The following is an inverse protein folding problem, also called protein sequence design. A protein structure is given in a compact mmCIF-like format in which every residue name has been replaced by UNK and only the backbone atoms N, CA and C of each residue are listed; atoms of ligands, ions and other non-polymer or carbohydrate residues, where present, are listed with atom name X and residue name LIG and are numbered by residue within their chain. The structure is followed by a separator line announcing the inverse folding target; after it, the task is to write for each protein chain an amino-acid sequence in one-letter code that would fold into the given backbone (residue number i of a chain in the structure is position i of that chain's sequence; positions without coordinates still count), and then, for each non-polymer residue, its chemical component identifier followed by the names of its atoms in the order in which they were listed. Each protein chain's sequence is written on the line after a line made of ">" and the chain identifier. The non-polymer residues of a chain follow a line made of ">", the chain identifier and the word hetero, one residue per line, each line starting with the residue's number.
data_IF_381466129470
#
_entry.id   IF_381466129470
#
_cell.length_a   1.000
_cell.length_b   1.000
_cell.length_c   1.000
_cell.angle_alpha   90.00
_cell.angle_beta   90.00
_cell.angle_gamma   90.00
#
_symmetry.space_group_name_H-M   'P 1'
#
loop_
_entity.id
_entity.type
_entity.pdbx_description
1 polymer ?
#
# COMPACT_ATOMS: atom_id res chain seq x y z
N UNK A 1 -14.73 -17.43 -1.25
CA UNK A 1 -13.38 -16.64 -0.69
C UNK A 1 -13.22 -15.78 -2.49
N UNK A 2 -13.01 -14.84 -2.75
CA UNK A 2 -12.88 -14.14 -3.81
C UNK A 2 -10.96 -14.19 -4.26
N UNK A 3 -10.51 -14.06 -5.09
CA UNK A 3 -8.73 -14.41 -4.57
C UNK A 3 -8.72 -13.22 -6.26
N UNK A 4 -8.05 -12.17 -5.95
CA UNK A 4 -7.97 -11.24 -7.27
C UNK A 4 -6.78 -11.46 -8.51
N UNK A 5 -6.12 -12.20 -7.60
CA UNK A 5 -4.77 -12.64 -8.39
C UNK A 5 -5.21 -13.76 -9.33
N UNK A 6 -5.62 -14.86 -8.72
CA UNK A 6 -5.92 -15.63 -9.19
C UNK A 6 -6.87 -15.48 -10.17
N UNK A 7 -7.86 -14.46 -10.22
CA UNK A 7 -8.87 -14.25 -11.28
C UNK A 7 -8.13 -13.62 -12.82
N UNK A 8 -7.04 -12.34 -11.72
CA UNK A 8 -6.36 -12.10 -13.32
C UNK A 8 -5.56 -12.92 -13.66
N UNK A 9 -4.84 -13.77 -13.15
CA UNK A 9 -3.89 -14.43 -13.99
C UNK A 9 -4.74 -15.86 -14.94
N UNK A 10 -5.91 -15.85 -14.37
CA UNK A 10 -7.16 -17.02 -15.74
C UNK A 10 -7.35 -15.89 -16.65
N UNK A 11 -7.86 -14.70 -16.17
CA UNK A 11 -7.47 -13.66 -17.79
C UNK A 11 -6.36 -13.08 -18.86
N UNK A 12 -5.39 -13.96 -18.21
CA UNK A 12 -4.09 -13.65 -19.01
C UNK A 12 -2.98 -12.54 -18.82
N UNK A 13 -3.51 -12.48 -17.41
CA UNK A 13 -2.30 -10.78 -17.29
C UNK A 13 -1.08 -11.49 -16.26
N UNK A 14 0.11 -10.86 -16.12
CA UNK A 14 0.88 -11.24 -15.54
C UNK A 14 0.93 -10.61 -14.18
N UNK A 15 1.14 -11.04 -13.11
CA UNK A 15 0.85 -10.24 -11.67
C UNK A 15 2.33 -9.73 -10.93
N UNK A 16 2.50 -8.87 -10.52
CA UNK A 16 3.33 -8.63 -9.67
C UNK A 16 2.88 -7.75 -8.12
N UNK A 17 3.26 -8.31 -7.22
CA UNK A 17 2.66 -8.58 -5.81
C UNK A 17 4.15 -7.92 -5.07
N UNK A 18 3.75 -6.75 -4.40
CA UNK A 18 5.25 -6.17 -3.54
C UNK A 18 5.23 -6.04 -2.08
N UNK A 19 6.07 -6.27 -1.14
CA UNK A 19 5.79 -5.94 -0.01
C UNK A 19 6.07 -4.04 0.16
N UNK A 20 5.63 -3.36 -0.11
CA UNK A 20 6.12 -1.91 0.50
C UNK A 20 7.07 -2.04 1.73
N UNK A 21 7.88 -0.77 1.22
CA UNK A 21 9.71 -0.58 2.26
C UNK A 21 8.65 -0.59 3.45
N UNK A 22 9.25 -0.86 4.73
CA UNK A 22 8.87 -0.54 6.14
C UNK A 22 7.15 -1.94 6.80
N UNK A 23 7.37 -2.88 5.46
CA UNK A 23 6.31 -4.08 5.61
C UNK A 23 6.93 -5.17 4.95
N UNK A 24 6.45 -6.51 5.70
CA UNK A 24 6.31 -7.60 5.15
C UNK A 24 8.19 -8.02 5.76
N UNK A 25 8.48 -8.59 4.29
CA UNK A 25 9.72 -8.98 4.16
C UNK A 25 11.07 -8.18 3.51
N UNK A 26 10.33 -6.69 3.32
CA UNK A 26 11.17 -5.73 2.37
C UNK A 26 12.20 -4.90 3.79
N UNK A 27 12.69 -4.48 3.53
CA UNK A 27 13.48 -3.53 4.48
C UNK A 27 13.28 -2.43 5.66
N UNK A 28 13.06 -2.43 6.85
CA UNK A 28 12.21 -1.62 7.69
C UNK A 28 13.25 -0.59 7.80
N UNK A 29 13.76 0.32 7.33
CA UNK A 29 14.49 1.72 7.86
C UNK A 29 13.75 2.50 8.44
N UNK A 30 14.28 3.34 9.09
CA UNK A 30 13.75 4.68 9.67
C UNK A 30 12.20 4.97 9.22
N UNK A 31 11.21 5.03 10.10
CA UNK A 31 9.40 4.96 9.99
C UNK A 31 9.65 6.68 9.39
N UNK A 32 9.64 7.49 10.12
CA UNK A 32 9.68 8.79 10.54
C UNK A 32 9.98 9.31 9.40
N UNK A 33 11.52 9.03 8.69
CA UNK A 33 12.47 10.05 7.94
C UNK A 33 12.69 9.18 6.00
N UNK A 34 12.47 7.59 6.33
CA UNK A 34 12.51 7.09 5.27
C UNK A 34 11.17 6.55 4.60
N UNK A 35 10.20 5.71 5.75
CA UNK A 35 9.26 5.11 5.45
C UNK A 35 7.77 5.90 4.85
N UNK A 36 7.64 6.48 4.25
CA UNK A 36 7.38 8.23 3.75
C UNK A 36 6.62 8.10 3.06
N UNK A 37 5.09 8.48 2.26
CA UNK A 37 4.44 8.80 1.22
C UNK A 37 5.29 9.12 0.01
N UNK A 38 6.23 9.73 -0.26
CA UNK A 38 6.91 10.10 -1.27
C UNK A 38 8.20 9.19 -1.32
N UNK A 39 8.54 8.62 -0.62
CA UNK A 39 9.23 7.57 -0.91
C UNK A 39 8.46 6.19 -1.70
N UNK A 40 7.36 5.66 -1.01
CA UNK A 40 6.57 5.02 -1.52
C UNK A 40 6.26 5.35 -3.03
N UNK A 41 5.74 6.54 -3.65
CA UNK A 41 5.50 7.28 -5.03
C UNK A 41 7.13 6.68 -5.62
N UNK A 42 8.28 6.63 -5.18
CA UNK A 42 9.21 6.74 -5.83
C UNK A 42 9.34 5.29 -6.08
N UNK A 43 9.40 4.35 -4.61
CA UNK A 43 9.32 3.16 -5.14
C UNK A 43 8.68 2.52 -6.83
N UNK A 44 7.32 2.82 -6.31
CA UNK A 44 6.32 2.89 -7.23
C UNK A 44 6.20 2.54 -8.80
N UNK A 45 7.45 4.02 -8.69
CA UNK A 45 7.61 4.72 -10.37
C UNK A 45 8.81 3.82 -10.68
N UNK A 46 9.92 3.45 -9.93
CA UNK A 46 10.41 2.61 -10.13
C UNK A 46 10.42 1.05 -10.80
N UNK A 47 9.63 0.72 -9.88
CA UNK A 47 8.74 -0.56 -10.36
C UNK A 47 7.98 0.19 -11.83
N UNK A 48 7.03 0.48 -11.73
CA UNK A 48 6.70 0.49 -13.19
C UNK A 48 7.96 0.84 -14.59
N UNK A 49 8.75 1.58 -13.98
CA UNK A 49 10.15 1.68 -15.44
C UNK A 49 10.49 0.42 -15.44
N UNK A 50 10.96 -0.43 -14.11
CA UNK A 50 10.98 -1.92 -14.50
C UNK A 50 10.73 -2.81 -15.29
N UNK A 51 8.90 -2.72 -14.66
CA UNK A 51 8.66 -3.64 -15.86
C UNK A 51 8.63 -2.82 -17.13
N UNK A 52 8.62 -1.76 -17.54
CA UNK A 52 8.32 -1.17 -18.77
C UNK A 52 9.61 -1.31 -19.73
N UNK A 53 10.89 -1.28 -19.20
CA UNK A 53 12.42 -1.69 -19.69
C UNK A 53 12.80 -3.04 -19.97
N UNK A 54 12.61 -3.91 -18.17
CA UNK A 54 12.54 -5.43 -18.70
C UNK A 54 14.24 -5.71 -18.11
N UNK A 55 14.44 -6.62 -17.95
CA UNK A 55 16.22 -6.81 -18.11
C UNK A 55 16.56 -7.55 -19.18
N UNK A 56 17.71 -7.49 -19.56
CA UNK A 56 18.51 -8.60 -20.38
C UNK A 56 18.09 -9.76 -20.03
N UNK A 57 17.35 -10.66 -21.47
CA UNK A 57 16.63 -11.61 -20.94
C UNK A 57 15.63 -12.12 -20.17
N UNK A 58 15.06 -11.38 -19.51
CA UNK A 58 13.84 -10.74 -18.97
C UNK A 58 12.73 -10.48 -19.95
N UNK A 59 11.09 -10.59 -18.44
CA UNK A 59 10.07 -10.06 -19.72
C UNK A 59 9.95 -8.24 -19.63
N UNK A 60 8.78 -7.82 -20.81
CA UNK A 60 8.88 -6.39 -20.87
C UNK A 60 7.44 -6.30 -21.20
N UNK A 61 7.00 -5.21 -20.42
CA UNK A 61 5.68 -4.83 -20.52
C UNK A 61 4.91 -3.53 -20.98
N UNK A 62 4.33 -3.74 -22.58
CA UNK A 62 3.99 -2.73 -23.21
C UNK A 62 2.86 -2.07 -22.20
N UNK A 63 2.03 -2.63 -21.14
CA UNK A 63 0.79 -1.92 -20.54
C UNK A 63 1.06 -2.45 -19.19
N UNK A 64 1.08 -1.29 -18.63
CA UNK A 64 1.01 -1.44 -16.55
C UNK A 64 -0.12 -0.68 -16.11
N UNK A 65 -0.83 -1.66 -15.58
CA UNK A 65 -1.81 -1.15 -14.89
C UNK A 65 -1.53 -1.99 -13.39
N UNK A 66 -1.73 -0.74 -12.13
CA UNK A 66 -1.33 -0.76 -11.15
C UNK A 66 -3.05 -0.54 -10.07
N UNK A 67 -3.00 -1.40 -9.20
CA UNK A 67 -4.09 -1.67 -8.40
C UNK A 67 -3.50 -1.15 -7.01
N UNK A 68 -4.22 -0.08 -6.19
CA UNK A 68 -4.32 0.30 -5.14
C UNK A 68 -5.79 -0.12 -4.25
N UNK A 69 -5.14 -0.56 -3.14
CA UNK A 69 -6.04 0.18 -2.01
C UNK A 69 -5.74 0.53 -0.45
N UNK A 70 -7.12 1.51 -0.44
CA UNK A 70 -6.62 2.56 0.83
C UNK A 70 -5.19 3.17 0.55
N UNK A 71 -4.30 3.32 1.67
CA UNK A 71 -2.96 3.80 0.96
C UNK A 71 -2.30 3.50 -0.10
N UNK A 72 -2.37 2.03 -0.06
CA UNK A 72 -1.79 1.74 -2.18
C UNK A 72 -2.64 2.94 -3.32
N UNK A 73 -4.08 2.91 -3.08
CA UNK A 73 -4.70 4.02 -3.83
C UNK A 73 -3.92 5.45 -3.56
N UNK A 74 -3.81 6.10 -2.43
CA UNK A 74 -3.38 7.04 -2.50
C UNK A 74 -2.22 7.28 -2.48
N UNK A 75 -1.26 6.20 -2.76
CA UNK A 75 0.32 6.17 -3.31
C UNK A 75 -0.12 6.63 -4.87
N UNK A 76 -0.81 5.61 -5.94
CA UNK A 76 -1.12 5.52 -7.14
C UNK A 76 -1.57 6.90 -7.52
N UNK A 77 -2.36 7.56 -7.08
CA UNK A 77 -3.06 9.31 -7.33
C UNK A 77 -1.91 10.12 -6.98
N UNK A 78 -0.97 9.64 -5.62
CA UNK A 78 0.57 10.67 -5.88
C UNK A 78 0.95 10.33 -7.51
N UNK A 79 1.52 8.98 -7.69
CA UNK A 79 2.45 8.45 -8.58
C UNK A 79 2.14 9.01 -10.05
N UNK A 80 0.68 9.21 -10.51
CA UNK A 80 0.30 9.87 -11.66
C UNK A 80 0.16 11.47 -11.64
N UNK A 81 -0.43 11.67 -10.25
CA UNK A 81 -0.01 13.16 -10.40
C UNK A 81 1.53 13.90 -10.63
N UNK A 82 2.10 12.99 -9.99
CA UNK A 82 3.75 13.30 -10.21
C UNK A 82 4.38 13.40 -11.85
N UNK A 83 4.30 12.47 -12.03
CA UNK A 83 4.81 11.81 -13.28
C UNK A 83 3.75 11.40 -14.91
N UNK A 84 2.45 11.82 -14.08
CA UNK A 84 1.56 11.48 -15.41
C UNK A 84 1.36 10.68 -15.97
N UNK A 85 1.61 10.33 -17.19
CA UNK A 85 1.12 9.41 -18.33
C UNK A 85 1.99 7.99 -17.43
N UNK A 86 2.27 7.95 -16.70
CA UNK A 86 3.17 6.90 -16.30
C UNK A 86 2.81 5.64 -16.24
N UNK A 87 1.62 5.07 -15.95
CA UNK A 87 0.81 4.10 -16.07
C UNK A 87 -0.68 4.00 -16.97
N UNK A 88 -0.66 2.64 -17.52
CA UNK A 88 -1.87 2.80 -18.79
C UNK A 88 -3.43 3.09 -18.29
N UNK A 89 -3.14 2.24 -16.60
CA UNK A 89 -4.11 2.51 -16.24
C UNK A 89 -4.30 2.31 -14.53
N UNK A 90 -4.94 2.96 -13.42
CA UNK A 90 -4.90 2.50 -12.22
C UNK A 90 -5.99 2.51 -11.48
N UNK A 91 -6.22 1.25 -10.41
CA UNK A 91 -7.50 0.77 -9.95
C UNK A 91 -7.52 1.42 -8.75
N UNK A 92 -8.25 2.06 -8.03
CA UNK A 92 -8.43 2.74 -6.87
C UNK A 92 -9.23 2.02 -6.20
N UNK A 93 -9.30 1.73 -4.80
CA UNK A 93 -10.50 0.88 -3.60
C UNK A 93 -9.77 1.47 -2.56
N UNK A 94 -11.32 1.51 -1.52
CA UNK A 94 -11.22 1.75 -0.33
C UNK A 94 -10.45 3.18 -0.48
N UNK A 95 -10.65 4.42 -1.05
CA UNK A 95 -10.29 5.63 -1.72
C UNK A 95 -11.27 6.68 -1.97
N UNK A 96 -11.03 7.81 -1.93
CA UNK A 96 -11.95 9.05 -2.52
C UNK A 96 -11.26 9.92 -2.57
N UNK A 97 -11.33 10.99 -3.84
CA UNK A 97 -10.60 12.23 -3.79
C UNK A 97 -10.72 13.32 -2.61
N UNK A 98 -11.32 13.13 -1.80
CA UNK A 98 -12.34 14.27 -1.48
C UNK A 98 -11.22 14.56 0.20
N UNK A 99 -10.63 15.70 0.17
CA UNK A 99 -10.25 16.52 1.34
C UNK A 99 -10.39 16.38 2.95
N UNK A 100 -10.14 16.11 4.04
CA UNK A 100 -10.76 16.04 5.10
C UNK A 100 -11.19 14.90 5.57
N UNK A 101 -11.80 13.46 5.13
CA UNK A 101 -12.29 12.77 5.68
C UNK A 101 -11.05 12.20 5.74
N UNK A 102 -9.62 12.00 5.30
CA UNK A 102 -8.48 10.80 5.26
C UNK A 102 -8.15 11.35 6.99
N UNK A 103 -7.96 12.76 6.99
CA UNK A 103 -7.24 12.53 8.40
C UNK A 103 -8.00 11.92 9.41
N UNK A 104 -9.00 12.53 9.58
CA UNK A 104 -10.47 11.74 10.24
C UNK A 104 -10.36 10.16 10.67
N UNK A 105 -10.55 9.69 9.31
CA UNK A 105 -10.45 8.58 9.31
C UNK A 105 -8.83 7.71 9.75
N UNK A 106 -7.95 8.47 9.73
CA UNK A 106 -6.26 7.79 10.02
C UNK A 106 -6.01 7.83 11.35
N UNK A 107 -6.69 9.43 12.07
CA UNK A 107 -6.65 9.56 13.60
C UNK A 107 -7.40 8.40 14.19
N UNK A 108 -8.36 7.81 13.81
CA UNK A 108 -10.09 6.93 14.25
C UNK A 108 -8.80 5.65 14.84
N UNK A 109 -7.93 5.16 13.80
CA UNK A 109 -7.48 4.16 13.78
C UNK A 109 -6.67 4.29 15.40
N UNK A 110 -6.54 4.86 16.25
CA UNK A 110 -6.03 5.12 17.72
C UNK A 110 -4.34 4.37 17.62
N UNK A 111 -3.53 4.82 17.18
CA UNK A 111 -2.45 4.06 16.62
C UNK A 111 -1.77 3.84 17.97
N UNK A 112 -0.68 2.82 18.28
CA UNK A 112 0.06 2.70 18.89
C UNK A 112 1.66 2.45 18.46
N UNK A 113 2.51 2.51 18.92
CA UNK A 113 3.79 2.29 18.85
C UNK A 113 4.05 0.53 18.32
N UNK A 114 4.06 0.35 17.48
CA UNK A 114 4.49 -1.73 17.04
C UNK A 114 5.02 -2.31 18.40
N UNK A 115 6.11 -1.95 18.62
CA UNK A 115 6.82 -2.71 19.61
C UNK A 115 6.14 -2.91 20.90
N UNK A 116 5.58 -1.81 21.23
CA UNK A 116 4.87 -1.66 22.49
C UNK A 116 3.81 -2.20 22.80
N UNK A 117 3.21 -2.17 21.68
CA UNK A 117 1.64 -3.05 21.29
C UNK A 117 1.12 -4.28 20.91
N UNK A 118 2.34 -4.51 20.14
CA UNK A 118 2.16 -6.10 20.29
C UNK A 118 4.11 -6.37 20.27
N UNK A 119 4.78 -6.76 21.44
CA UNK A 119 5.98 -6.84 21.25
C UNK A 119 6.32 -8.30 20.85
N UNK A 120 5.67 -9.74 20.69
CA UNK A 120 5.49 -10.84 20.60
C UNK A 120 6.27 -10.87 18.67
N UNK A 121 5.13 -9.71 17.97
CA UNK A 121 5.30 -9.90 16.26
C UNK A 121 5.74 -8.65 15.95
N UNK A 122 6.16 -7.58 16.94
CA UNK A 122 7.24 -6.47 16.34
C UNK A 122 8.43 -6.09 17.14
N UNK A 123 8.54 -6.59 18.34
CA UNK A 123 9.77 -6.24 18.91
C UNK A 123 10.72 -5.95 18.69
N UNK A 124 10.85 -6.10 17.60
CA UNK A 124 12.53 -5.86 17.17
C UNK A 124 12.01 -4.77 15.88
N UNK A 125 11.12 -4.14 15.97
CA UNK A 125 10.90 -2.55 15.05
C UNK A 125 10.97 -1.76 15.90
N UNK A 126 11.65 -0.76 15.12
CA UNK A 126 11.98 0.65 15.85
C UNK A 126 11.08 1.47 16.44
N UNK A 127 10.74 2.02 17.30
CA UNK A 127 9.15 3.12 18.31
C UNK A 127 8.87 3.81 16.62
N UNK A 128 9.82 4.26 15.41
CA UNK A 128 8.90 4.57 14.45
C UNK A 128 7.84 3.78 13.57
N UNK A 129 7.67 2.96 14.38
CA UNK A 129 6.26 1.76 13.45
C UNK A 129 5.51 1.82 14.48
N UNK A 130 4.23 1.71 13.55
CA UNK A 130 2.63 2.06 14.27
C UNK A 130 1.96 1.19 13.86
N UNK A 131 0.73 0.38 14.84
CA UNK A 131 -0.16 -0.66 14.37
C UNK A 131 -0.85 0.35 15.01
N UNK A 132 -2.42 -0.34 14.65
CA UNK A 132 -3.94 -0.07 15.55
C UNK A 132 -3.21 -0.74 16.77
N UNK A 133 -4.27 -0.11 17.94
CA UNK A 133 -3.96 -0.49 19.57
C UNK A 133 -4.62 -1.73 19.92
N UNK A 134 -5.12 -1.87 19.37
CA UNK A 134 -6.72 -3.42 19.00
C UNK A 134 -7.26 -3.65 18.68
N UNK A 135 -8.01 -4.64 18.51
CA UNK A 135 -9.28 -5.13 17.82
C UNK A 135 -10.65 -4.26 17.99
N UNK A 136 -10.92 -3.43 19.14
CA UNK A 136 -12.33 -2.72 19.27
C UNK A 136 -11.59 -1.60 18.30
N UNK A 137 -10.06 -0.95 18.18
CA UNK A 137 -9.96 0.08 17.49
C UNK A 137 -10.01 0.15 15.80
N UNK A 138 -9.63 -1.56 15.41
CA UNK A 138 -10.09 -2.05 14.14
C UNK A 138 -11.49 -2.04 14.09
N UNK A 139 -12.00 -2.40 14.78
CA UNK A 139 -13.89 -2.69 14.54
C UNK A 139 -14.34 -1.31 14.37
N UNK A 140 -14.30 -0.33 15.57
CA UNK A 140 -14.76 1.39 15.30
C UNK A 140 -14.15 1.50 13.52
N UNK A 141 -13.04 1.17 13.17
CA UNK A 141 -12.47 1.69 11.59
C UNK A 141 -12.79 1.45 10.50
N UNK A 142 -13.43 0.07 10.63
CA UNK A 142 -14.28 -0.99 9.40
C UNK A 142 -15.02 -1.29 10.00
N UNK A 143 -16.06 -1.34 10.72
CA UNK A 143 -17.39 -1.94 11.29
C UNK A 143 -18.35 -1.05 11.84
N UNK A 144 -19.20 -0.85 11.01
CA UNK A 144 -20.60 -0.05 11.88
C UNK A 144 -21.19 -0.76 12.41
N UNK A 145 -21.71 -0.57 13.89
CA UNK A 145 -22.52 -1.38 14.72
C UNK A 145 -23.79 -1.75 13.54
N UNK A 146 -24.85 -2.85 13.41
CA UNK A 146 -25.49 -3.37 12.64
C UNK A 146 -25.68 -3.87 11.28
N UNK A 147 -24.55 -3.91 11.03
CA UNK A 147 -23.93 -4.84 9.88
C UNK A 147 -23.05 -5.80 9.95
N UNK A 148 -23.66 -7.21 10.46
CA UNK A 148 -22.78 -8.31 10.63
C UNK A 148 -23.86 -9.07 10.36
#
# INVERSE_FOLDING_TARGET
>A
MYNYVEAALHAGHAILIYERLGTGKSNKPDGISKVQLATHIEIAAQLVRYLRIGKPGGSQFNRVVEVGHSFGSVTLFGLVGKYGNVLDAMVLTGFAPLGGFAFSAFAAVGWTIASAGDPKRFGSLSSSYMISEGVSNDQRSFFRYGNY
#
